data_IF_176841898663
#
_entry.id   IF_176841898663
#
_cell.length_a   1.000
_cell.length_b   1.000
_cell.length_c   1.000
_cell.angle_alpha   90.00
_cell.angle_beta   90.00
_cell.angle_gamma   90.00
#
_symmetry.space_group_name_H-M   'P 1'
#
loop_
_entity.id
_entity.type
_entity.pdbx_description
1 polymer ?
#
# COMPACT_ATOMS: atom_id res chain seq x y z
N UNK A 1 19.51 13.32 -8.41
CA UNK A 1 20.41 11.95 -7.35
C UNK A 1 18.98 10.79 -7.03
N UNK A 2 18.16 11.17 -6.91
CA UNK A 2 16.39 9.92 -6.89
C UNK A 2 16.58 9.31 -8.18
N UNK A 3 16.47 9.22 -8.98
CA UNK A 3 16.27 8.47 -10.17
C UNK A 3 17.46 7.49 -9.92
N UNK A 4 18.60 7.43 -9.91
CA UNK A 4 20.24 6.81 -9.96
C UNK A 4 20.00 6.24 -8.94
N UNK A 5 19.22 6.46 -7.63
CA UNK A 5 19.44 6.04 -6.30
C UNK A 5 18.35 4.78 -6.40
N UNK A 6 16.97 5.25 -7.37
CA UNK A 6 15.50 4.40 -7.48
C UNK A 6 16.48 3.26 -8.35
N UNK A 7 17.14 3.38 -9.38
CA UNK A 7 17.84 2.27 -10.27
C UNK A 7 18.48 1.43 -9.88
N UNK A 8 19.64 1.90 -8.77
CA UNK A 8 20.22 0.99 -8.34
C UNK A 8 19.84 0.17 -7.17
N UNK A 9 18.28 0.57 -6.44
CA UNK A 9 18.05 0.01 -5.65
C UNK A 9 16.87 -1.63 -6.24
N UNK A 10 16.20 -0.94 -7.56
CA UNK A 10 15.98 -1.71 -8.24
C UNK A 10 16.72 -3.20 -8.60
N UNK A 11 17.89 -2.74 -9.02
CA UNK A 11 18.81 -3.59 -9.42
C UNK A 11 19.87 -4.24 -8.37
N UNK A 12 19.17 -4.46 -7.05
CA UNK A 12 19.82 -4.85 -6.30
C UNK A 12 18.61 -5.66 -5.31
N UNK A 13 17.27 -5.05 -5.91
CA UNK A 13 15.94 -6.12 -5.67
C UNK A 13 16.57 -7.32 -6.45
N UNK A 14 16.35 -7.13 -7.60
CA UNK A 14 16.79 -7.97 -8.86
C UNK A 14 18.01 -8.69 -8.44
N UNK A 15 18.92 -8.63 -8.78
CA UNK A 15 20.54 -9.14 -7.95
C UNK A 15 20.51 -10.04 -7.01
N UNK A 16 19.39 -9.86 -5.71
CA UNK A 16 19.21 -10.69 -4.21
C UNK A 16 18.30 -11.75 -4.71
N UNK A 17 17.43 -11.94 -5.43
CA UNK A 17 16.05 -12.59 -5.77
C UNK A 17 15.28 -12.21 -4.71
N UNK A 18 15.20 -10.80 -4.46
CA UNK A 18 13.92 -10.48 -3.58
C UNK A 18 12.66 -9.92 -4.53
N UNK A 19 11.55 -10.94 -3.91
CA UNK A 19 10.66 -10.32 -4.59
C UNK A 19 10.36 -8.42 -4.77
N UNK A 20 9.76 -8.11 -5.80
CA UNK A 20 9.57 -6.91 -6.40
C UNK A 20 8.26 -6.55 -5.76
N UNK A 21 8.43 -5.22 -5.82
CA UNK A 21 7.09 -4.02 -4.90
C UNK A 21 5.59 -4.97 -5.45
N UNK A 22 5.41 -5.05 -6.33
CA UNK A 22 4.14 -5.53 -6.91
C UNK A 22 3.85 -6.96 -7.07
N UNK A 23 5.33 -7.62 -7.18
CA UNK A 23 4.92 -9.02 -6.69
C UNK A 23 4.43 -9.22 -4.80
N UNK A 24 5.02 -8.56 -4.27
CA UNK A 24 4.24 -8.05 -2.70
C UNK A 24 3.04 -7.98 -2.83
N UNK A 25 2.81 -6.79 -3.31
CA UNK A 25 1.42 -6.44 -3.29
C UNK A 25 0.20 -7.40 -3.85
N UNK A 26 0.62 -8.19 -4.81
CA UNK A 26 -0.40 -9.27 -5.65
C UNK A 26 -0.48 -10.42 -4.04
N UNK A 27 0.36 -11.09 -3.57
CA UNK A 27 0.93 -12.06 -3.02
C UNK A 27 0.22 -11.24 -1.45
N UNK A 28 -0.18 -10.30 -1.30
CA UNK A 28 -0.83 -9.89 -0.21
C UNK A 28 -2.08 -9.76 -0.82
N UNK A 29 -2.82 -9.15 -1.13
CA UNK A 29 -4.26 -9.88 -1.60
C UNK A 29 -4.62 -10.50 -1.74
N UNK A 30 -3.30 -11.99 -2.71
CA UNK A 30 -3.89 -13.18 -2.49
C UNK A 30 -4.45 -13.83 -1.32
N UNK A 31 -3.28 -13.50 -0.04
CA UNK A 31 -3.25 -13.74 1.35
C UNK A 31 -4.55 -13.11 1.90
N UNK A 32 -5.42 -12.22 1.49
CA UNK A 32 -6.22 -11.47 1.93
C UNK A 32 -6.11 -10.62 2.96
N UNK A 33 -4.94 -9.79 2.70
CA UNK A 33 -4.26 -8.63 3.22
C UNK A 33 -5.71 -7.63 3.01
N UNK A 34 -6.28 -6.87 4.11
CA UNK A 34 -6.84 -6.18 3.90
C UNK A 34 -6.72 -4.43 3.81
N UNK A 35 -5.95 -3.93 2.21
CA UNK A 35 -5.35 -2.65 1.71
C UNK A 35 -6.90 -1.48 2.06
N UNK A 36 -7.01 -0.83 2.45
CA UNK A 36 -7.52 0.29 2.78
C UNK A 36 -7.09 2.09 2.12
N UNK A 37 -7.91 2.60 1.14
CA UNK A 37 -7.94 3.68 0.65
C UNK A 37 -8.32 4.88 1.64
N UNK A 38 -7.50 5.96 2.14
CA UNK A 38 -8.15 6.91 3.28
C UNK A 38 -9.01 7.82 2.24
N UNK A 39 -10.20 8.38 2.56
CA UNK A 39 -10.99 8.85 1.58
C UNK A 39 -10.52 10.29 1.44
N UNK A 40 -10.26 10.78 2.41
CA UNK A 40 -9.55 12.22 2.41
C UNK A 40 -8.36 12.50 1.50
N UNK A 41 -8.03 11.46 1.71
CA UNK A 41 -6.50 11.66 0.80
C UNK A 41 -7.03 11.30 -0.81
N UNK A 42 -7.69 10.31 -1.06
CA UNK A 42 -8.38 9.99 -2.52
C UNK A 42 -8.75 11.55 -3.09
N UNK A 43 -9.88 12.30 -2.30
CA UNK A 43 -10.41 13.21 -2.40
C UNK A 43 -8.91 14.56 -2.64
N UNK A 44 -8.29 14.75 -2.37
CA UNK A 44 -7.04 15.64 -2.13
C UNK A 44 -6.20 15.41 -3.57
N UNK A 45 -6.04 13.85 -3.87
CA UNK A 45 -5.24 13.81 -4.94
C UNK A 45 -6.12 13.44 -6.00
N UNK A 46 -7.21 13.65 -6.14
CA UNK A 46 -8.24 13.08 -7.41
C UNK A 46 -8.43 11.63 -7.81
N UNK A 47 -8.54 10.74 -6.85
CA UNK A 47 -8.49 9.67 -7.19
C UNK A 47 -9.73 9.03 -7.12
N UNK A 48 -9.74 8.48 -8.45
CA UNK A 48 -11.18 7.12 -8.82
C UNK A 48 -10.78 5.58 -8.01
N UNK A 49 -11.90 5.30 -7.45
CA UNK A 49 -11.78 3.74 -7.05
C UNK A 49 -11.07 2.65 -8.11
N UNK A 50 -11.41 3.57 -9.42
CA UNK A 50 -10.53 1.96 -10.69
C UNK A 50 -9.79 2.68 -10.87
N UNK A 51 -8.40 3.53 -10.13
CA UNK A 51 -6.94 4.05 -10.08
C UNK A 51 -6.47 3.16 -9.30
N UNK A 52 -7.37 2.04 -8.11
CA UNK A 52 -6.92 1.28 -7.31
C UNK A 52 -6.65 -0.38 -7.54
N UNK A 53 -5.56 -1.08 -7.25
CA UNK A 53 -5.61 -2.74 -7.62
C UNK A 53 -7.28 -3.06 -7.00
N UNK A 54 -7.65 -4.19 -7.40
CA UNK A 54 -9.02 -4.80 -7.13
C UNK A 54 -8.71 -5.57 -5.60
N UNK A 55 -10.22 -5.44 -5.01
CA UNK A 55 -9.97 -6.11 -3.89
C UNK A 55 -9.26 -4.43 -2.56
N UNK A 56 -9.33 -3.69 -2.93
CA UNK A 56 -8.44 -2.46 -2.45
C UNK A 56 -10.15 -1.97 -1.78
N UNK A 57 -9.89 -1.29 -0.44
CA UNK A 57 -11.35 -1.03 0.26
C UNK A 57 -11.39 0.65 0.13
N UNK A 58 -12.02 1.15 -0.39
CA UNK A 58 -11.97 2.71 -0.87
C UNK A 58 -13.37 3.26 0.23
N UNK A 59 -12.77 4.59 0.09
CA UNK A 59 -13.49 5.58 1.04
C UNK A 59 -13.05 5.28 2.47
N UNK A 60 -12.28 4.66 3.33
CA UNK A 60 -12.16 4.86 4.34
C UNK A 60 -11.45 5.76 5.21
N UNK A 61 -12.38 6.13 6.28
CA UNK A 61 -12.63 7.62 7.07
C UNK A 61 -11.58 7.33 7.74
N UNK A 62 -10.74 8.24 8.75
CA UNK A 62 -9.41 8.43 9.68
C UNK A 62 -10.29 7.66 10.87
N UNK A 63 -11.71 7.66 11.34
CA UNK A 63 -12.35 7.81 12.44
C UNK A 63 -12.82 6.01 12.14
N UNK A 64 -13.26 4.99 11.02
CA UNK A 64 -12.98 4.00 10.69
C UNK A 64 -11.10 3.01 11.34
N UNK A 65 -10.66 3.64 10.20
CA UNK A 65 -9.31 3.27 10.24
C UNK A 65 -8.78 3.12 11.98
N UNK A 66 -8.84 4.52 12.39
CA UNK A 66 -8.22 4.49 13.79
C UNK A 66 -8.84 3.37 15.28
N UNK A 67 -10.50 3.09 14.95
CA UNK A 67 -11.24 2.14 15.81
C UNK A 67 -10.35 0.71 15.20
N UNK A 68 -10.53 0.71 14.02
CA UNK A 68 -10.09 -0.57 13.77
C UNK A 68 -8.90 -0.87 14.50
N UNK A 69 -7.84 -0.06 13.99
CA UNK A 69 -6.65 -0.12 14.27
C UNK A 69 -6.35 -0.35 16.36
N UNK A 70 -7.24 0.37 16.78
CA UNK A 70 -7.46 0.33 18.34
C UNK A 70 -7.49 -1.08 18.68
N UNK A 71 -8.14 -2.18 17.93
CA UNK A 71 -7.75 -3.45 18.25
C UNK A 71 -6.68 -4.21 17.73
N UNK A 72 -5.71 -3.49 16.92
CA UNK A 72 -4.64 -4.46 16.57
C UNK A 72 -3.64 -4.52 17.85
N UNK A 73 -3.06 -5.50 17.86
CA UNK A 73 -2.27 -5.97 18.98
C UNK A 73 -0.56 -4.84 18.51
N UNK A 74 -0.40 -4.85 17.15
CA UNK A 74 0.78 -3.96 16.76
C UNK A 74 0.17 -2.97 16.02
N UNK A 75 0.91 -1.67 16.27
CA UNK A 75 0.73 -0.71 15.03
C UNK A 75 1.52 0.25 14.70
N UNK A 76 2.19 0.23 13.56
CA UNK A 76 2.92 0.86 12.49
C UNK A 76 2.17 2.62 11.89
N UNK A 77 3.73 3.30 12.07
CA UNK A 77 3.70 4.60 11.23
C UNK A 77 5.09 4.35 10.47
N UNK A 78 4.84 4.20 9.03
CA UNK A 78 5.89 3.82 8.15
C UNK A 78 5.87 5.30 6.72
#
# INVERSE_FOLDING_TARGET
>A
MDRMTTKMMKKRIEDNDTATIDELIETALEMNVEFQACQMTMDLMGYDEADFYEGVTVGVGAATAVRDMAGADIQLLV
#
